data_IF_727966302783
#
_entry.id   IF_727966302783
#
_cell.length_a   1.000
_cell.length_b   1.000
_cell.length_c   1.000
_cell.angle_alpha   90.00
_cell.angle_beta   90.00
_cell.angle_gamma   90.00
#
_symmetry.space_group_name_H-M   'P 1'
#
loop_
_entity.id
_entity.type
_entity.pdbx_description
1 polymer ?
#
# COMPACT_ATOMS: atom_id res chain seq x y z
N UNK A 1 2.79 9.47 20.98
CA UNK A 1 2.11 8.73 20.56
C UNK A 1 2.75 7.46 19.90
N UNK A 2 2.63 6.16 20.10
CA UNK A 2 3.02 5.39 19.52
C UNK A 2 2.68 4.61 18.18
N UNK A 3 3.23 4.82 17.03
CA UNK A 3 2.85 4.54 16.04
C UNK A 3 3.67 2.94 15.62
N UNK A 4 2.18 2.28 15.01
CA UNK A 4 2.87 0.80 14.25
C UNK A 4 2.45 1.10 12.54
N UNK A 5 3.31 0.48 11.67
CA UNK A 5 2.76 0.60 10.64
C UNK A 5 2.70 -0.98 10.55
N UNK A 6 1.10 -1.32 9.52
CA UNK A 6 1.04 -2.35 8.95
C UNK A 6 0.98 -2.14 7.05
N UNK A 7 1.00 -3.76 6.62
CA UNK A 7 1.11 -3.76 5.30
C UNK A 7 -0.11 -4.95 5.03
N UNK A 8 -0.73 -3.78 4.19
CA UNK A 8 -1.88 -4.96 3.52
C UNK A 8 -1.64 -5.06 2.22
N UNK A 9 -1.46 -6.65 2.30
CA UNK A 9 -1.24 -7.53 0.57
C UNK A 9 -2.70 -8.32 0.31
N UNK A 10 -3.38 -7.49 -0.72
CA UNK A 10 -4.30 -8.22 -1.49
C UNK A 10 -3.96 -9.07 -1.74
N UNK A 11 -4.66 -10.12 -1.32
CA UNK A 11 -4.51 -11.59 -2.34
C UNK A 11 -5.43 -12.18 -2.58
N UNK A 12 -6.23 -11.26 -3.03
CA UNK A 12 -7.56 -11.78 -3.64
C UNK A 12 -7.54 -9.85 -4.33
N UNK A 13 -8.87 -9.79 -5.73
CA UNK A 13 -9.12 -8.50 -5.93
C UNK A 13 -9.91 -7.89 -4.80
N UNK A 14 -9.48 -6.39 -4.58
CA UNK A 14 -9.71 -5.65 -3.16
C UNK A 14 -10.38 -4.43 -4.01
N UNK A 15 -11.68 -4.81 -3.41
CA UNK A 15 -12.99 -3.24 -4.17
C UNK A 15 -13.13 -2.74 -2.53
N UNK A 16 -12.72 -1.89 -2.63
CA UNK A 16 -13.35 -0.84 -1.28
C UNK A 16 -13.74 0.47 -1.73
N UNK A 17 -15.22 0.30 -2.09
CA UNK A 17 -16.09 1.52 -2.59
C UNK A 17 -16.50 2.82 -2.22
N UNK A 18 -16.01 3.52 -3.54
CA UNK A 18 -16.70 5.22 -2.94
C UNK A 18 -18.35 5.11 -3.40
N UNK A 19 -19.36 4.54 -2.90
CA UNK A 19 -20.61 5.08 -3.78
C UNK A 19 -20.75 4.47 -5.24
N UNK A 20 -21.43 5.04 -5.57
CA UNK A 20 -21.98 4.86 -7.19
C UNK A 20 -21.12 6.53 -7.71
N UNK A 21 -20.10 6.16 -8.56
CA UNK A 21 -19.52 7.62 -9.31
C UNK A 21 -20.66 7.85 -10.72
N UNK A 22 -20.02 9.47 -11.00
CA UNK A 22 -20.89 9.60 -12.00
C UNK A 22 -19.42 9.63 -13.60
N UNK A 23 -18.75 8.60 -13.27
CA UNK A 23 -17.87 8.54 -13.91
C UNK A 23 -18.64 7.10 -15.02
N UNK A 24 -17.05 7.05 -15.71
CA UNK A 24 -17.58 5.67 -16.86
C UNK A 24 -17.81 4.14 -16.34
N UNK A 25 -17.33 4.45 -14.66
CA UNK A 25 -17.40 3.43 -13.83
C UNK A 25 -18.15 3.05 -12.77
N UNK A 26 -19.17 2.60 -12.73
CA UNK A 26 -20.60 3.07 -11.88
C UNK A 26 -20.02 2.79 -10.56
N UNK A 27 -19.13 1.56 -9.96
CA UNK A 27 -18.95 1.35 -8.63
C UNK A 27 -17.39 1.82 -8.71
N UNK A 28 -16.65 3.24 -8.84
CA UNK A 28 -15.23 3.14 -8.56
C UNK A 28 -14.71 2.93 -7.07
N UNK A 29 -13.64 2.59 -7.33
CA UNK A 29 -12.36 1.88 -5.71
C UNK A 29 -12.18 3.58 -5.37
N UNK A 30 -12.30 3.48 -4.31
CA UNK A 30 -11.22 4.36 -3.33
C UNK A 30 -10.13 4.97 -3.98
N UNK A 31 -9.72 6.42 -3.86
CA UNK A 31 -8.18 6.86 -4.72
C UNK A 31 -8.02 8.43 -3.99
N UNK A 32 -6.99 8.39 -3.30
CA UNK A 32 -6.32 9.89 -3.56
C UNK A 32 -6.72 10.83 -4.20
N UNK A 33 -7.55 11.56 -3.81
CA UNK A 33 -7.85 13.11 -4.22
C UNK A 33 -6.53 13.92 -5.14
N UNK A 34 -5.64 13.85 -4.33
CA UNK A 34 -4.75 14.35 -4.66
C UNK A 34 -3.73 13.94 -5.66
N UNK A 35 -3.76 12.85 -5.65
CA UNK A 35 -2.33 11.61 -6.53
C UNK A 35 -3.83 10.46 -7.76
N UNK A 36 -4.94 10.93 -7.29
CA UNK A 36 -5.52 9.45 -8.11
C UNK A 36 -5.17 8.27 -7.75
N UNK A 37 -4.27 8.03 -6.73
CA UNK A 37 -3.88 6.63 -6.40
C UNK A 37 -4.91 5.71 -5.63
N UNK A 38 -4.75 4.68 -5.98
CA UNK A 38 -5.54 3.60 -5.22
C UNK A 38 -5.28 3.59 -3.65
N UNK A 39 -6.10 3.78 -2.60
CA UNK A 39 -6.01 3.79 -1.04
C UNK A 39 -7.26 2.90 -0.35
N UNK A 40 -7.20 2.19 0.87
CA UNK A 40 -8.05 2.10 1.97
C UNK A 40 -7.91 2.96 3.24
N UNK A 41 -9.30 3.59 2.94
CA UNK A 41 -9.57 4.32 3.53
C UNK A 41 -9.29 3.57 4.64
N UNK A 42 -8.38 4.52 6.28
CA UNK A 42 -8.50 4.09 7.48
C UNK A 42 -9.75 3.97 8.34
N UNK A 43 -10.60 4.00 7.74
CA UNK A 43 -12.38 4.45 8.17
C UNK A 43 -12.84 3.01 7.78
N UNK A 44 -12.45 2.15 6.68
CA UNK A 44 -12.79 0.99 6.16
C UNK A 44 -12.22 -0.08 7.27
N UNK A 45 -11.00 -0.03 6.99
CA UNK A 45 -9.85 -0.93 7.60
C UNK A 45 -10.35 -0.82 9.29
N UNK A 46 -10.63 0.26 10.31
CA UNK A 46 -11.57 0.47 11.31
C UNK A 46 -12.41 -0.32 11.12
N UNK A 47 -13.11 -0.09 10.31
CA UNK A 47 -14.66 -1.01 10.51
C UNK A 47 -14.36 -2.45 10.48
N UNK A 48 -13.40 -2.58 9.32
CA UNK A 48 -13.05 -4.36 9.42
C UNK A 48 -12.27 -4.86 11.00
N UNK A 49 -11.67 -3.96 11.49
CA UNK A 49 -10.92 -4.82 12.44
C UNK A 49 -11.47 -4.73 13.71
N UNK A 50 -12.64 -3.52 13.82
CA UNK A 50 -13.81 -3.29 15.08
C UNK A 50 -14.64 -4.34 14.68
N UNK A 51 -15.02 -5.26 13.80
CA UNK A 51 -16.14 -6.05 13.57
C UNK A 51 -15.09 -7.03 14.14
N UNK A 52 -14.22 -7.94 13.64
CA UNK A 52 -13.22 -8.97 13.83
C UNK A 52 -12.89 -9.26 14.93
N UNK A 53 -12.69 -8.10 16.03
CA UNK A 53 -12.46 -7.91 16.95
C UNK A 53 -13.45 -8.02 18.09
N UNK A 54 -14.76 -7.82 17.83
CA UNK A 54 -15.57 -7.45 18.51
C UNK A 54 -16.08 -8.61 19.60
N UNK A 55 -16.00 -9.92 18.90
CA UNK A 55 -16.79 -11.10 19.76
C UNK A 55 -15.34 -11.78 20.63
N UNK A 56 -13.91 -11.45 19.83
CA UNK A 56 -12.84 -11.77 20.80
C UNK A 56 -12.72 -10.96 22.01
N UNK A 57 -12.58 -9.65 22.13
CA UNK A 57 -12.24 -9.22 22.66
C UNK A 57 -13.84 -8.59 23.62
N UNK A 58 -14.56 -8.09 23.18
CA UNK A 58 -15.77 -8.44 24.21
C UNK A 58 -16.24 -6.80 24.64
N UNK A 59 -17.52 -5.90 24.37
CA UNK A 59 -17.70 -4.74 23.96
C UNK A 59 -17.16 -3.52 25.01
N UNK A 60 -16.38 -3.97 26.38
CA UNK A 60 -16.01 -2.77 26.44
C UNK A 60 -14.58 -2.63 26.43
N UNK A 61 -13.91 -3.33 26.17
CA UNK A 61 -12.43 -3.49 25.07
C UNK A 61 -12.62 -3.09 23.85
N UNK A 62 -13.48 -3.09 23.14
CA UNK A 62 -14.09 -2.62 21.72
C UNK A 62 -14.13 -1.08 21.44
N UNK A 63 -15.22 -0.97 22.75
CA UNK A 63 -15.49 0.36 22.82
C UNK A 63 -14.20 1.35 23.63
N UNK A 64 -12.99 0.69 24.49
CA UNK A 64 -11.99 1.28 24.70
C UNK A 64 -10.63 1.71 23.35
N UNK A 65 -11.18 0.58 22.24
CA UNK A 65 -10.31 0.88 21.03
C UNK A 65 -10.51 1.67 19.96
N UNK A 66 -11.53 1.40 19.90
CA UNK A 66 -12.62 1.62 18.33
C UNK A 66 -13.86 3.07 18.91
N UNK A 67 -14.15 3.14 19.87
CA UNK A 67 -15.43 4.53 20.34
C UNK A 67 -16.32 3.48 20.27
N UNK A 68 -17.58 4.08 21.24
CA UNK A 68 -18.47 3.49 21.30
C UNK A 68 -19.75 3.80 20.05
N UNK A 69 -20.60 2.57 19.89
CA UNK A 69 -21.39 3.11 18.76
C UNK A 69 -22.43 4.10 18.52
N UNK A 70 -23.00 4.38 19.76
CA UNK A 70 -24.09 5.17 19.83
C UNK A 70 -24.35 6.40 20.81
N UNK A 71 -24.90 7.62 20.98
CA UNK A 71 -24.85 9.01 21.63
C UNK A 71 -25.19 8.77 23.27
N UNK A 72 -26.40 7.00 22.86
CA UNK A 72 -26.66 6.46 24.19
C UNK A 72 -25.83 6.33 25.72
N UNK A 73 -24.96 6.17 25.17
CA UNK A 73 -23.74 6.00 25.81
C UNK A 73 -22.23 7.11 25.81
N UNK A 74 -21.67 7.02 27.14
CA UNK A 74 -20.96 8.37 27.55
C UNK A 74 -19.72 8.38 26.00
N UNK A 75 -20.05 9.35 25.64
CA UNK A 75 -19.19 9.85 24.39
C UNK A 75 -17.78 10.13 24.40
N UNK A 76 -16.92 8.90 24.30
CA UNK A 76 -15.52 9.29 24.08
C UNK A 76 -14.66 8.88 22.53
N UNK A 77 -13.31 9.78 22.47
CA UNK A 77 -12.83 9.05 21.44
C UNK A 77 -12.38 7.31 21.95
N UNK A 78 -12.08 6.52 20.71
CA UNK A 78 -11.08 5.19 20.73
C UNK A 78 -9.52 5.55 20.96
N UNK A 79 -9.16 5.10 21.73
CA UNK A 79 -7.57 4.77 21.99
C UNK A 79 -6.78 4.69 20.36
N UNK A 80 -7.54 4.26 19.65
CA UNK A 80 -6.26 3.85 18.45
C UNK A 80 -6.73 4.72 17.18
N UNK A 81 -5.74 5.55 16.36
CA UNK A 81 -6.12 6.22 15.01
C UNK A 81 -5.84 5.31 14.29
N UNK A 82 -6.46 5.29 12.97
CA UNK A 82 -6.15 4.10 11.67
C UNK A 82 -6.06 4.88 10.23
N UNK A 83 -4.61 5.51 10.16
CA UNK A 83 -4.20 5.76 8.75
C UNK A 83 -4.89 5.55 7.87
N UNK A 84 -4.60 5.37 6.70
CA UNK A 84 -5.41 5.09 5.40
C UNK A 84 -4.03 4.47 4.73
N UNK A 85 -4.02 3.20 4.25
CA UNK A 85 -3.09 2.32 3.71
C UNK A 85 -3.37 2.82 2.36
N UNK A 86 -1.74 3.17 1.85
CA UNK A 86 -1.60 4.11 0.35
C UNK A 86 -0.94 2.92 -0.37
N UNK A 87 -1.08 2.80 -1.39
CA UNK A 87 -0.14 2.12 -2.44
C UNK A 87 1.20 2.30 -2.63
N UNK A 88 1.68 0.49 -2.06
CA UNK A 88 3.22 0.56 -2.30
C UNK A 88 3.24 0.52 -3.17
N UNK A 89 3.45 -1.07 -3.59
CA UNK A 89 3.55 -1.38 -4.85
C UNK A 89 2.43 -1.76 -5.46
N UNK A 90 1.93 -1.58 -7.06
CA UNK A 90 1.25 -1.92 -7.59
C UNK A 90 2.10 -3.24 -9.05
N UNK A 91 0.99 -4.26 -8.47
CA UNK A 91 1.35 -5.43 -9.64
C UNK A 91 1.21 -4.79 -11.18
N UNK A 92 1.68 -4.79 -12.56
CA UNK A 92 1.50 -4.68 -13.72
C UNK A 92 1.86 -5.94 -14.49
N UNK A 93 1.16 -6.11 -15.54
CA UNK A 93 1.55 -6.99 -16.80
C UNK A 93 2.78 -6.61 -16.98
N UNK A 94 3.64 -7.97 -17.02
CA UNK A 94 4.73 -7.51 -17.81
C UNK A 94 5.26 -8.49 -19.01
N UNK A 95 5.86 -7.89 -20.26
CA UNK A 95 5.65 -9.17 -21.50
C UNK A 95 7.12 -10.17 -20.87
N UNK A 96 7.72 -10.05 -20.14
CA UNK A 96 8.91 -10.84 -19.68
C UNK A 96 8.06 -11.01 -18.19
N UNK A 97 8.94 -12.48 -17.27
CA UNK A 97 8.70 -12.22 -15.85
C UNK A 97 7.31 -11.97 -15.57
N UNK A 98 6.25 -11.89 -16.43
CA UNK A 98 4.79 -12.36 -16.17
C UNK A 98 4.36 -10.97 -15.58
N UNK A 99 4.63 -10.60 -14.02
CA UNK A 99 4.34 -9.50 -13.50
C UNK A 99 5.21 -8.41 -12.90
N UNK A 100 5.39 -7.57 -12.83
CA UNK A 100 6.23 -6.15 -12.59
C UNK A 100 5.44 -5.94 -11.46
N UNK A 101 6.33 -6.07 -10.27
CA UNK A 101 5.75 -5.33 -8.79
C UNK A 101 6.32 -3.77 -9.08
N UNK A 102 5.62 -2.32 -9.66
CA UNK A 102 6.11 -1.66 -9.56
C UNK A 102 6.12 -0.48 -8.58
N UNK A 103 6.72 0.32 -8.35
CA UNK A 103 6.65 1.46 -7.66
C UNK A 103 7.15 3.03 -7.93
N UNK A 104 7.25 4.49 -7.67
CA UNK A 104 7.75 4.99 -8.37
C UNK A 104 8.46 5.95 -6.97
N UNK A 105 9.80 6.81 -7.15
CA UNK A 105 10.39 7.77 -6.53
C UNK A 105 8.94 8.39 -5.41
N UNK A 106 7.55 8.97 -6.03
CA UNK A 106 6.83 9.23 -5.33
C UNK A 106 6.16 8.39 -3.89
N UNK A 107 6.06 7.64 -4.31
CA UNK A 107 5.62 5.96 -3.22
C UNK A 107 6.58 6.01 -2.49
N UNK A 108 8.00 5.85 -2.83
CA UNK A 108 9.41 5.70 -2.19
C UNK A 108 9.71 6.54 -1.10
N UNK A 109 9.47 7.67 -1.14
CA UNK A 109 9.59 9.03 -0.39
C UNK A 109 8.71 9.19 0.90
N UNK A 110 7.09 8.72 0.22
CA UNK A 110 6.13 9.00 1.26
C UNK A 110 6.60 7.87 2.38
N UNK A 111 7.13 6.18 2.18
CA UNK A 111 6.73 5.31 2.13
C UNK A 111 8.63 5.30 3.61
N UNK A 112 9.60 5.75 3.12
CA UNK A 112 10.27 6.29 3.35
C UNK A 112 10.52 7.16 4.84
N UNK A 113 9.82 8.04 4.92
CA UNK A 113 9.32 9.13 5.78
C UNK A 113 8.37 8.47 7.11
N UNK A 114 7.26 7.58 6.32
CA UNK A 114 6.34 7.03 7.32
C UNK A 114 7.32 5.66 8.38
N UNK A 115 8.26 5.33 7.58
CA UNK A 115 8.66 4.44 8.34
C UNK A 115 10.19 5.11 9.14
N UNK A 116 10.34 6.25 8.93
CA UNK A 116 11.66 6.93 9.34
C UNK A 116 12.94 6.12 8.97
N UNK A 117 13.09 5.82 7.91
CA UNK A 117 13.77 5.26 7.13
C UNK A 117 15.04 6.16 6.21
N UNK A 118 15.85 6.61 7.01
CA UNK A 118 17.30 7.61 6.25
C UNK A 118 17.88 6.69 5.65
N UNK A 119 18.28 5.46 5.45
CA UNK A 119 19.49 4.79 4.84
C UNK A 119 19.00 4.51 3.67
N UNK A 120 17.85 4.32 3.08
CA UNK A 120 17.75 4.28 1.25
C UNK A 120 17.84 5.38 0.52
N UNK A 121 18.41 5.93 -0.16
CA UNK A 121 18.56 6.52 -1.33
C UNK A 121 17.36 6.46 -2.45
N UNK A 122 16.13 7.85 -2.50
CA UNK A 122 15.48 7.13 -3.28
C UNK A 122 16.02 7.60 -4.91
N UNK A 123 15.18 6.37 -5.76
CA UNK A 123 15.50 6.89 -7.42
C UNK A 123 15.22 7.97 -7.44
N UNK A 124 16.38 8.69 -8.53
CA UNK A 124 15.77 9.74 -9.33
C UNK A 124 16.11 9.65 -10.66
N UNK A 125 15.06 8.41 -11.49
CA UNK A 125 15.89 8.59 -12.56
C UNK A 125 14.63 8.61 -13.58
N UNK A 126 14.60 8.84 -15.04
CA UNK A 126 14.19 9.10 -16.38
C UNK A 126 13.48 7.94 -16.97
N UNK A 127 14.59 6.57 -16.25
CA UNK A 127 14.52 5.33 -16.78
C UNK A 127 13.95 4.72 -15.32
N UNK A 128 13.24 3.28 -16.02
CA UNK A 128 13.12 2.21 -14.94
C UNK A 128 14.51 1.60 -14.62
N UNK A 129 14.48 1.78 -13.04
CA UNK A 129 15.48 0.40 -11.96
C UNK A 129 14.75 -0.30 -11.97
N UNK A 130 15.82 -1.40 -12.24
CA UNK A 130 15.08 -2.55 -12.06
C UNK A 130 15.77 -3.67 -10.66
N UNK A 131 16.13 -4.54 -10.62
CA UNK A 131 16.70 -5.25 -9.16
C UNK A 131 17.52 -5.99 -10.69
N UNK A 132 18.83 -6.23 -9.75
CA UNK A 132 20.40 -7.00 -10.46
C UNK A 132 19.93 -8.27 -11.66
N UNK A 133 19.33 -9.25 -10.99
CA UNK A 133 18.53 -10.81 -11.62
C UNK A 133 17.63 -10.44 -11.82
N UNK A 134 16.83 -9.36 -12.26
CA UNK A 134 14.92 -9.15 -13.04
C UNK A 134 15.27 -9.81 -13.73
N UNK A 135 13.86 -11.08 -14.00
CA UNK A 135 13.26 -11.81 -14.69
C UNK A 135 12.66 -10.25 -16.03
N UNK A 136 12.13 -9.52 -15.68
CA UNK A 136 11.78 -8.46 -16.68
C UNK A 136 12.63 -7.48 -17.88
N UNK A 137 13.72 -8.25 -17.61
CA UNK A 137 14.31 -7.47 -18.84
C UNK A 137 14.51 -7.79 -20.66
N UNK A 138 14.06 -7.11 -21.23
CA UNK A 138 14.12 -7.12 -22.69
C UNK A 138 15.18 -6.51 -23.30
N UNK A 139 16.51 -6.65 -23.78
CA UNK A 139 17.11 -5.97 -24.50
C UNK A 139 17.10 -4.62 -24.21
N UNK A 140 17.38 -4.59 -22.56
CA UNK A 140 17.83 -2.94 -22.06
C UNK A 140 16.67 -2.29 -21.84
N UNK A 141 15.73 -2.93 -21.67
CA UNK A 141 14.25 -2.57 -21.82
C UNK A 141 13.28 -3.20 -20.90
N UNK A 142 12.12 -2.74 -20.19
CA UNK A 142 11.03 -3.06 -19.49
C UNK A 142 9.79 -2.62 -20.08
N UNK A 143 8.87 -4.22 -20.65
CA UNK A 143 7.83 -4.11 -21.35
C UNK A 143 6.54 -4.02 -20.21
N UNK A 144 5.66 -2.86 -19.91
CA UNK A 144 5.39 -3.06 -19.09
C UNK A 144 3.77 -2.51 -19.29
N UNK A 145 2.83 -3.91 -20.10
CA UNK A 145 1.91 -3.22 -20.68
C UNK A 145 1.88 -3.18 -21.64
N UNK A 146 1.67 -2.12 -22.73
CA UNK A 146 1.97 -2.06 -23.79
C UNK A 146 2.92 -0.53 -23.57
N UNK A 147 4.01 -0.54 -22.51
CA UNK A 147 4.70 0.43 -22.53
C UNK A 147 5.69 -0.07 -22.81
N UNK A 148 6.68 0.42 -23.52
CA UNK A 148 8.42 0.12 -23.42
C UNK A 148 9.23 1.36 -22.99
N UNK A 149 9.78 0.39 -21.28
CA UNK A 149 10.64 2.02 -20.74
C UNK A 149 11.87 1.21 -20.71
N UNK A 150 12.66 2.27 -20.96
CA UNK A 150 14.21 2.33 -20.83
C UNK A 150 14.94 1.59 -19.70
N UNK A 151 15.34 0.73 -19.28
CA UNK A 151 16.04 0.40 -17.92
C UNK A 151 17.45 1.35 -18.32
N UNK A 152 17.31 1.46 -16.51
CA UNK A 152 19.13 1.92 -16.19
C UNK A 152 19.38 0.71 -15.73
N UNK A 153 21.13 0.42 -15.97
CA UNK A 153 21.71 -0.48 -15.62
C UNK A 153 22.67 0.12 -14.54
N UNK A 154 22.90 1.35 -14.24
CA UNK A 154 24.21 2.12 -13.42
C UNK A 154 23.54 2.37 -12.02
N UNK A 155 21.87 2.56 -11.63
CA UNK A 155 21.50 2.19 -10.56
C UNK A 155 20.70 0.60 -10.09
N UNK A 156 20.60 0.62 -9.23
CA UNK A 156 19.73 -0.92 -8.78
C UNK A 156 18.60 -0.86 -7.73
N UNK A 157 17.47 -1.27 -7.76
CA UNK A 157 16.16 -1.22 -6.79
C UNK A 157 16.55 -2.70 -5.66
N UNK A 158 17.38 -3.18 -5.75
CA UNK A 158 17.67 -4.30 -4.87
C UNK A 158 17.36 -3.97 -3.49
N UNK A 159 17.94 -2.51 -2.98
CA UNK A 159 17.60 -1.98 -1.39
C UNK A 159 16.72 -2.28 -1.40
N UNK A 160 15.61 -1.86 -1.97
CA UNK A 160 14.07 -1.00 -1.79
C UNK A 160 13.54 -2.63 -1.70
N UNK A 161 13.80 -3.35 -2.64
CA UNK A 161 13.47 -4.93 -2.87
C UNK A 161 13.75 -5.46 -1.93
N UNK A 162 14.54 -5.44 -1.57
CA UNK A 162 14.82 -6.37 -0.02
C UNK A 162 13.89 -5.64 1.25
N UNK A 163 14.02 -3.98 1.51
CA UNK A 163 13.75 -3.88 2.50
C UNK A 163 11.65 -3.99 2.35
N UNK A 164 11.41 -3.95 1.38
CA UNK A 164 9.89 -4.33 1.53
C UNK A 164 9.71 -5.84 0.94
N UNK A 165 10.21 -6.75 0.85
CA UNK A 165 10.34 -8.09 1.12
C UNK A 165 10.38 -8.31 2.68
N UNK A 166 10.94 -7.53 3.20
CA UNK A 166 11.59 -8.21 4.66
C UNK A 166 10.13 -7.37 5.67
N UNK A 167 9.53 -6.37 5.02
CA UNK A 167 8.70 -5.99 5.89
C UNK A 167 7.30 -6.54 5.90
N UNK A 168 6.97 -7.21 4.31
CA UNK A 168 5.98 -7.97 4.29
C UNK A 168 5.84 -9.62 4.74
N UNK A 169 7.48 -9.83 4.58
CA UNK A 169 7.38 -11.57 5.16
C UNK A 169 8.54 -11.42 5.82
N UNK A 170 8.53 -10.94 7.45
CA UNK A 170 9.50 -10.33 8.75
C UNK A 170 9.95 -12.15 9.00
N UNK A 171 9.71 -13.60 8.67
CA UNK A 171 9.62 -14.90 9.03
C UNK A 171 10.77 -15.42 7.99
N UNK A 172 10.70 -15.01 6.56
CA UNK A 172 11.23 -15.84 5.75
C UNK A 172 12.32 -15.56 5.32
N UNK A 173 13.16 -14.31 5.64
CA UNK A 173 14.45 -13.73 5.49
C UNK A 173 15.40 -13.85 6.33
#
# INVERSE_FOLDING_TARGET
MESRIFHLQALSALHVGTGQGVGVVDLPIARSKATNLPLVPGSSLKGVLRDEWEKPLGKDKVHSLFGPYHQQEASFAGAIAFGDAHLLILPIRSFAGTVAYATCPFILKQYQRDLQLNALDIPVADKAIVTQDTALKLAGKVALEDLDIVTDTTNSADGWAEAIAQALYPDSV
#
